data_IF_256304530604
#
_entry.id   IF_256304530604
#
_cell.length_a   1.000
_cell.length_b   1.000
_cell.length_c   1.000
_cell.angle_alpha   90.00
_cell.angle_beta   90.00
_cell.angle_gamma   90.00
#
_symmetry.space_group_name_H-M   'P 1'
#
loop_
_entity.id
_entity.type
_entity.pdbx_description
1 polymer ?
#
# COMPACT_ATOMS: atom_id res chain seq x y z
N UNK A 1 -18.95 1.70 3.24
CA UNK A 1 -17.61 1.82 3.47
C UNK A 1 -17.51 2.40 4.64
N UNK A 2 -16.48 1.42 5.63
CA UNK A 2 -16.21 2.58 7.05
C UNK A 2 -14.57 3.21 7.22
N UNK A 3 -14.86 4.39 7.31
CA UNK A 3 -13.97 5.50 7.32
C UNK A 3 -12.78 5.19 8.79
N UNK A 4 -11.97 5.24 8.82
CA UNK A 4 -10.40 5.44 9.93
C UNK A 4 -9.82 6.94 9.38
N UNK A 5 -9.32 6.95 10.70
CA UNK A 5 -8.39 7.86 10.64
C UNK A 5 -6.62 7.67 10.71
N UNK A 6 -6.37 8.54 9.48
CA UNK A 6 -4.71 7.94 9.22
C UNK A 6 -4.30 8.35 10.90
N UNK A 7 -3.87 6.88 11.97
CA UNK A 7 -2.97 6.96 12.74
C UNK A 7 -3.70 7.93 13.98
N UNK A 8 -3.19 9.21 14.19
CA UNK A 8 -3.58 10.64 14.80
C UNK A 8 -4.18 11.78 14.35
N UNK A 9 -3.77 11.56 12.69
CA UNK A 9 -4.31 12.74 12.11
C UNK A 9 -5.73 12.71 12.33
N UNK A 10 -6.19 13.98 11.87
CA UNK A 10 -7.31 14.11 11.51
C UNK A 10 -7.90 13.11 9.89
N UNK A 11 -7.69 13.46 9.54
CA UNK A 11 -7.30 12.94 7.83
C UNK A 11 -8.37 11.29 8.27
N UNK A 12 -9.25 11.27 7.55
CA UNK A 12 -9.93 9.40 7.23
C UNK A 12 -9.98 8.86 6.14
N UNK A 13 -9.24 8.10 5.69
CA UNK A 13 -9.15 7.24 4.67
C UNK A 13 -10.34 6.24 5.17
N UNK A 14 -10.75 5.67 3.71
CA UNK A 14 -11.67 4.52 3.91
C UNK A 14 -10.64 3.08 4.33
N UNK A 15 -11.38 2.37 5.25
CA UNK A 15 -10.91 1.14 5.50
C UNK A 15 -10.22 0.35 4.23
N UNK A 16 -10.58 0.28 3.43
CA UNK A 16 -10.10 -0.29 2.19
C UNK A 16 -9.56 1.06 0.93
N UNK A 17 -8.48 0.78 0.23
CA UNK A 17 -7.58 2.06 -0.23
C UNK A 17 -7.39 0.78 -1.76
N UNK A 18 -6.80 1.72 -2.49
CA UNK A 18 -6.57 0.99 -3.82
C UNK A 18 -5.69 1.49 -4.54
N UNK A 19 -5.00 0.41 -4.85
CA UNK A 19 -3.00 0.52 -5.19
C UNK A 19 -3.10 0.68 -6.71
N UNK A 20 -2.21 1.42 -7.37
CA UNK A 20 -2.33 0.39 -8.84
C UNK A 20 -0.93 -0.06 -8.95
N UNK A 21 0.20 -0.69 -8.25
CA UNK A 21 0.83 -1.83 -8.79
C UNK A 21 0.40 -2.71 -9.48
N UNK A 22 1.67 -3.02 -10.16
CA UNK A 22 1.82 -4.12 -11.27
C UNK A 22 0.51 -4.33 -12.42
N UNK A 23 -0.75 -3.43 -11.90
CA UNK A 23 -1.57 -3.45 -12.83
C UNK A 23 -1.63 -2.56 -13.62
N UNK A 24 -1.85 -1.14 -13.02
CA UNK A 24 -1.78 0.06 -14.11
C UNK A 24 -0.62 0.58 -14.61
N UNK A 25 -0.56 1.27 -16.31
CA UNK A 25 0.21 1.02 -17.04
C UNK A 25 1.35 0.20 -17.63
N UNK A 26 1.10 -1.18 -16.98
CA UNK A 26 1.29 -2.13 -18.27
C UNK A 26 0.56 -3.72 -17.92
N UNK A 27 -0.36 -4.10 -16.67
CA UNK A 27 -0.71 -5.46 -17.10
C UNK A 27 -2.54 -5.12 -17.32
N UNK A 28 -3.19 -4.27 -16.95
CA UNK A 28 -4.49 -3.75 -17.38
C UNK A 28 -4.42 -2.61 -18.29
N UNK A 29 -5.30 -2.35 -19.30
CA UNK A 29 -5.75 -1.63 -20.18
C UNK A 29 -6.22 -0.22 -19.60
N UNK A 30 -6.46 0.89 -19.98
CA UNK A 30 -6.96 2.53 -19.22
C UNK A 30 -8.71 1.72 -19.49
N UNK A 31 -9.16 1.41 -20.45
CA UNK A 31 -10.69 1.21 -19.82
C UNK A 31 -11.32 0.38 -18.74
N UNK A 32 -10.04 -0.66 -18.56
CA UNK A 32 -10.12 -1.48 -17.44
C UNK A 32 -9.94 -1.04 -16.09
N UNK A 33 -8.45 0.04 -15.83
CA UNK A 33 -8.32 0.87 -14.81
C UNK A 33 -9.49 1.99 -14.52
N UNK A 34 -10.16 2.14 -15.45
CA UNK A 34 -11.42 3.07 -15.41
C UNK A 34 -12.46 2.35 -14.87
N UNK A 35 -12.87 1.53 -14.99
CA UNK A 35 -13.53 0.78 -14.47
C UNK A 35 -13.62 0.25 -12.88
N UNK A 36 -12.62 -0.33 -12.55
CA UNK A 36 -11.76 -0.45 -11.28
C UNK A 36 -11.86 0.93 -10.49
N UNK A 37 -11.40 2.12 -11.03
CA UNK A 37 -11.27 3.11 -10.55
C UNK A 37 -12.80 3.47 -10.43
N UNK A 38 -13.88 3.89 -11.17
CA UNK A 38 -14.90 3.84 -10.92
C UNK A 38 -15.48 2.99 -9.95
N UNK A 39 -15.49 1.60 -10.60
CA UNK A 39 -16.07 0.55 -9.32
C UNK A 39 -15.57 0.84 -7.78
N UNK A 40 -14.68 1.61 -7.25
CA UNK A 40 -13.69 1.24 -6.48
C UNK A 40 -14.48 2.86 -5.79
N UNK A 41 -14.57 3.95 -6.17
CA UNK A 41 -15.66 5.17 -6.06
C UNK A 41 -16.64 4.87 -5.30
N UNK A 42 -17.49 4.49 -6.07
CA UNK A 42 -18.88 4.03 -6.08
C UNK A 42 -19.20 3.23 -4.99
N UNK A 43 -17.98 2.04 -4.43
CA UNK A 43 -18.65 1.47 -3.24
C UNK A 43 -17.51 2.36 -1.95
N UNK A 44 -17.42 3.58 -2.22
CA UNK A 44 -16.66 4.48 -1.09
C UNK A 44 -15.51 4.94 -0.74
N UNK A 45 -14.62 4.07 -1.60
CA UNK A 45 -12.86 4.21 -1.58
C UNK A 45 -12.43 5.21 -1.73
N UNK A 46 -11.75 6.59 -0.80
CA UNK A 46 -11.45 7.69 -0.74
C UNK A 46 -9.68 7.88 -1.35
N UNK A 47 -9.36 6.37 -0.55
CA UNK A 47 -7.67 6.59 -1.21
C UNK A 47 -6.93 6.00 -2.06
N UNK A 48 -6.44 6.35 -3.33
CA UNK A 48 -5.94 5.95 -3.99
C UNK A 48 -4.27 5.95 -4.23
N UNK A 49 -3.42 4.63 -4.13
CA UNK A 49 -2.00 4.69 -3.71
C UNK A 49 -1.51 4.47 -5.65
N UNK A 50 0.11 5.38 -5.47
CA UNK A 50 0.91 4.98 -6.84
C UNK A 50 2.06 5.41 -6.41
N UNK A 51 3.19 5.24 -7.53
CA UNK A 51 4.35 5.19 -7.00
C UNK A 51 5.47 6.03 -8.23
N UNK A 52 6.48 6.86 -8.18
CA UNK A 52 6.89 6.88 -9.46
C UNK A 52 7.52 6.18 -10.63
N UNK A 53 7.95 4.91 -9.72
CA UNK A 53 8.26 3.82 -10.40
C UNK A 53 7.56 2.77 -10.95
N UNK A 54 6.33 2.62 -10.92
CA UNK A 54 5.28 1.89 -11.00
C UNK A 54 5.23 2.69 -12.61
N UNK A 55 5.34 1.34 -13.65
CA UNK A 55 5.37 1.75 -15.10
C UNK A 55 6.27 2.84 -15.10
N UNK A 56 7.48 2.99 -14.89
CA UNK A 56 8.22 4.34 -15.06
C UNK A 56 7.53 5.24 -14.86
N UNK A 57 6.44 5.57 -14.34
CA UNK A 57 5.57 6.75 -14.04
C UNK A 57 4.18 6.59 -15.21
N UNK A 58 4.25 5.70 -15.43
CA UNK A 58 2.91 5.65 -16.41
C UNK A 58 1.60 5.12 -15.48
N UNK A 59 1.95 4.27 -14.36
CA UNK A 59 0.75 4.52 -13.68
C UNK A 59 -0.11 5.68 -12.77
N UNK A 60 0.95 6.40 -12.62
CA UNK A 60 0.29 7.68 -12.20
C UNK A 60 -0.02 8.59 -13.62
N UNK A 61 0.24 8.67 -14.20
CA UNK A 61 -0.71 8.93 -15.34
C UNK A 61 -1.47 8.42 -15.56
N UNK A 62 -1.79 7.26 -15.80
CA UNK A 62 -2.99 6.25 -15.92
C UNK A 62 -3.89 6.70 -14.71
N UNK A 63 -3.74 6.92 -13.78
CA UNK A 63 -4.32 6.73 -12.74
C UNK A 63 -5.14 8.53 -12.66
N UNK A 64 -4.39 9.12 -12.63
CA UNK A 64 -4.53 10.89 -13.10
C UNK A 64 -5.46 11.10 -14.17
N UNK A 65 -5.16 10.61 -15.55
CA UNK A 65 -6.13 10.65 -16.62
C UNK A 65 -7.62 9.93 -16.70
N UNK A 66 -7.55 9.29 -15.81
CA UNK A 66 -8.54 8.25 -15.54
C UNK A 66 -9.51 8.78 -14.27
N UNK A 67 -9.28 9.45 -13.20
CA UNK A 67 -9.91 10.50 -12.25
C UNK A 67 -10.25 11.47 -12.72
N UNK A 68 -9.29 12.23 -13.82
CA UNK A 68 -9.65 13.61 -14.37
C UNK A 68 -11.00 13.36 -15.56
N UNK A 69 -11.18 12.10 -16.27
CA UNK A 69 -12.12 11.81 -16.62
C UNK A 69 -13.36 11.43 -16.32
N UNK A 70 -13.55 10.94 -15.10
CA UNK A 70 -14.76 10.22 -14.36
C UNK A 70 -14.54 12.17 -13.31
N UNK A 71 -14.43 12.81 -13.60
CA UNK A 71 -14.39 13.89 -12.93
C UNK A 71 -14.98 13.87 -11.59
N UNK A 72 -14.15 13.36 -11.22
CA UNK A 72 -14.14 12.74 -10.07
C UNK A 72 -13.78 14.34 -8.51
N UNK A 73 -14.47 15.02 -7.76
CA UNK A 73 -14.41 16.20 -7.08
C UNK A 73 -12.82 15.83 -6.49
N UNK A 74 -11.83 17.03 -6.16
CA UNK A 74 -10.65 16.76 -5.60
C UNK A 74 -10.61 16.58 -3.82
N UNK A 75 -11.41 17.00 -3.62
CA UNK A 75 -11.73 17.38 -2.13
C UNK A 75 -12.55 16.11 -1.95
N UNK A 76 -12.98 14.98 -2.59
CA UNK A 76 -13.64 13.80 -2.28
C UNK A 76 -12.60 12.51 -1.84
N UNK A 77 -11.22 12.50 -2.81
CA UNK A 77 -10.82 11.32 -2.52
C UNK A 77 -8.91 12.36 -2.08
N UNK A 78 -8.31 11.36 -1.54
CA UNK A 78 -6.71 11.47 -1.50
C UNK A 78 -6.52 10.59 -2.13
N UNK A 79 -5.21 11.26 -2.90
CA UNK A 79 -3.69 10.38 -3.58
C UNK A 79 -2.94 10.33 -3.25
N UNK A 80 -1.94 9.33 -3.12
CA UNK A 80 -0.63 9.13 -2.87
C UNK A 80 0.19 9.03 -3.81
N UNK A 81 1.74 9.49 -3.79
CA UNK A 81 2.93 8.83 -4.57
C UNK A 81 3.95 8.81 -3.69
N UNK A 82 5.29 7.98 -4.01
CA UNK A 82 6.47 7.64 -3.54
C UNK A 82 7.22 8.05 -4.22
N UNK A 83 8.06 8.34 -3.28
CA UNK A 83 9.40 8.85 -4.04
C UNK A 83 10.58 7.68 -3.56
N UNK A 84 11.30 7.21 -4.78
CA UNK A 84 12.70 6.53 -3.90
C UNK A 84 13.77 5.95 -5.52
N UNK A 85 12.99 5.37 -6.22
CA UNK A 85 13.50 4.77 -7.30
C UNK A 85 13.81 5.46 -8.91
N UNK A 86 12.87 6.44 -8.84
CA UNK A 86 13.02 7.12 -10.21
C UNK A 86 11.84 6.38 -11.22
N UNK A 87 11.21 7.48 -11.60
CA UNK A 87 10.33 7.05 -13.17
C UNK A 87 10.88 7.05 -14.76
N UNK A 88 12.38 6.30 -14.61
CA UNK A 88 12.70 5.74 -15.75
C UNK A 88 13.69 4.65 -15.43
N UNK A 89 14.56 3.64 -16.22
CA UNK A 89 14.92 2.62 -16.57
C UNK A 89 16.02 2.72 -16.08
N UNK A 90 17.21 3.48 -16.07
CA UNK A 90 18.56 3.40 -15.60
C UNK A 90 18.13 4.46 -14.83
N UNK A 91 17.62 5.12 -13.67
CA UNK A 91 17.71 5.93 -12.96
C UNK A 91 19.75 6.77 -12.88
N UNK A 92 19.81 7.80 -13.54
CA UNK A 92 21.39 8.69 -12.48
C UNK A 92 21.47 9.02 -11.63
N UNK A 93 22.24 8.79 -10.56
CA UNK A 93 22.41 9.01 -9.44
C UNK A 93 21.65 10.14 -8.93
N UNK A 94 20.93 11.37 -9.82
CA UNK A 94 20.45 12.64 -9.18
C UNK A 94 18.66 12.15 -9.11
N UNK A 95 18.55 11.29 -9.99
CA UNK A 95 16.97 10.51 -10.41
C UNK A 95 16.87 9.40 -9.42
N UNK A 96 17.44 9.14 -8.15
CA UNK A 96 16.92 8.38 -6.93
C UNK A 96 17.25 9.05 -5.83
N UNK A 97 16.82 7.58 -4.79
CA UNK A 97 16.97 8.07 -2.98
C UNK A 97 16.24 9.16 -2.72
N UNK A 98 16.57 9.59 -1.62
CA UNK A 98 16.01 10.47 -0.79
C UNK A 98 16.38 11.64 -0.36
N UNK A 99 17.18 11.82 -1.73
CA UNK A 99 18.09 13.74 -1.53
C UNK A 99 17.14 14.81 -1.87
N UNK A 100 17.45 16.10 -1.06
CA UNK A 100 16.53 17.30 -1.08
C UNK A 100 16.22 17.15 -2.74
N UNK A 101 16.85 17.25 -3.38
CA UNK A 101 16.93 17.54 -5.13
C UNK A 101 15.86 16.43 -5.75
N UNK A 102 16.23 14.68 -5.38
CA UNK A 102 15.23 13.90 -5.98
C UNK A 102 13.44 13.71 -5.16
N UNK A 103 13.93 14.25 -4.02
CA UNK A 103 12.51 13.96 -3.45
C UNK A 103 11.33 15.43 -3.87
N UNK A 104 12.25 16.35 -3.78
CA UNK A 104 11.20 17.53 -4.64
C UNK A 104 11.33 17.16 -6.11
N UNK A 105 11.50 16.82 -6.93
CA UNK A 105 12.09 17.14 -8.75
C UNK A 105 10.86 15.43 -8.79
N UNK A 106 10.59 14.34 -7.83
CA UNK A 106 10.11 13.45 -7.96
C UNK A 106 8.71 13.74 -7.64
N UNK A 107 8.17 14.83 -6.69
CA UNK A 107 6.83 15.27 -6.07
C UNK A 107 6.53 15.52 -7.36
N UNK A 108 7.24 16.83 -7.92
CA UNK A 108 6.61 17.80 -8.66
C UNK A 108 6.28 17.21 -9.89
N UNK A 109 6.85 15.72 -10.18
CA UNK A 109 6.80 15.03 -11.49
C UNK A 109 5.51 14.19 -11.32
N UNK A 110 4.99 13.39 -9.98
CA UNK A 110 4.28 12.97 -9.73
C UNK A 110 2.88 14.03 -9.65
N UNK A 111 3.09 15.12 -9.43
CA UNK A 111 1.91 16.16 -9.19
C UNK A 111 1.15 16.42 -10.87
N UNK A 112 2.35 16.43 -12.01
CA UNK A 112 1.65 15.95 -13.01
C UNK A 112 1.61 15.21 -13.72
N UNK A 113 2.09 14.52 -13.67
CA UNK A 113 0.94 12.79 -13.91
C UNK A 113 -0.16 12.38 -13.71
N UNK A 114 -0.45 12.87 -12.48
CA UNK A 114 -1.65 12.53 -11.68
C UNK A 114 -2.86 13.63 -11.47
N UNK A 115 -1.90 14.97 -12.60
CA UNK A 115 -2.75 15.93 -12.87
C UNK A 115 -3.57 16.66 -11.80
N UNK A 116 -2.47 16.70 -10.54
CA UNK A 116 -3.62 17.19 -9.34
C UNK A 116 -2.46 18.37 -8.17
N UNK A 117 -2.94 19.47 -7.76
CA UNK A 117 -1.58 20.19 -7.92
C UNK A 117 -1.28 20.06 -5.90
N UNK A 118 -1.60 18.91 -5.29
CA UNK A 118 -0.93 18.54 -4.41
C UNK A 118 -1.38 17.00 -3.73
N UNK A 119 -0.46 16.41 -3.31
CA UNK A 119 -0.59 15.11 -3.08
C UNK A 119 -1.02 14.96 -1.34
N UNK A 120 -1.96 14.59 -1.07
CA UNK A 120 -3.02 13.53 -0.06
C UNK A 120 -1.71 13.35 1.40
N UNK A 121 -1.29 12.04 0.68
CA UNK A 121 0.26 11.42 1.34
C UNK A 121 1.21 11.58 0.06
N UNK A 122 2.11 11.94 0.66
CA UNK A 122 3.66 11.70 -0.05
C UNK A 122 4.95 10.85 0.87
N UNK A 123 4.95 9.68 0.51
CA UNK A 123 6.07 8.65 0.88
C UNK A 123 7.40 8.44 0.79
N UNK A 124 8.57 8.52 1.52
CA UNK A 124 9.61 8.05 1.48
C UNK A 124 9.63 6.48 0.93
N UNK A 125 9.32 5.96 -0.65
CA UNK A 125 9.29 4.10 -0.64
C UNK A 125 10.20 3.39 -0.11
N UNK A 126 11.28 3.82 0.31
CA UNK A 126 12.58 3.00 1.19
C UNK A 126 12.93 4.14 1.89
N UNK A 127 13.94 3.32 2.77
CA UNK A 127 15.18 3.74 3.71
C UNK A 127 16.04 4.34 2.74
N UNK A 128 16.73 5.50 3.35
CA UNK A 128 18.25 5.49 2.11
C UNK A 128 19.00 5.67 3.25
N UNK A 129 20.24 4.78 2.73
CA UNK A 129 21.55 4.89 3.51
C UNK A 129 22.48 6.08 3.63
N UNK A 130 22.33 6.55 2.23
CA UNK A 130 23.33 7.51 1.82
C UNK A 130 22.94 8.70 2.07
N UNK A 131 21.74 9.51 2.62
CA UNK A 131 21.05 10.13 2.41
C UNK A 131 20.82 10.67 3.87
N UNK A 132 21.29 11.51 4.46
CA UNK A 132 20.95 11.75 5.96
C UNK A 132 19.61 12.12 6.27
N UNK A 133 18.80 11.41 7.33
CA UNK A 133 17.57 11.92 8.02
C UNK A 133 17.48 13.07 8.00
N UNK A 134 17.81 14.05 8.57
CA UNK A 134 17.75 15.32 8.39
C UNK A 134 17.64 16.06 7.05
N UNK A 135 18.05 15.56 6.30
CA UNK A 135 17.60 16.05 4.89
C UNK A 135 16.86 15.76 4.20
N UNK A 136 16.64 14.37 4.42
CA UNK A 136 14.77 13.99 4.03
C UNK A 136 13.70 14.84 4.51
N UNK A 137 13.42 14.44 6.03
CA UNK A 137 12.86 15.43 7.03
C UNK A 137 12.58 16.73 6.45
N UNK A 138 13.38 17.31 6.08
CA UNK A 138 13.31 18.99 5.80
C UNK A 138 13.27 18.91 4.58
N UNK A 139 13.34 18.58 3.59
CA UNK A 139 12.86 18.30 2.05
C UNK A 139 11.27 17.60 2.02
N UNK A 140 11.03 16.73 2.86
CA UNK A 140 9.36 16.55 2.59
C UNK A 140 8.66 17.90 3.71
N UNK A 141 9.40 18.61 4.74
CA UNK A 141 8.48 19.49 5.64
C UNK A 141 8.59 21.12 4.52
N UNK A 142 9.67 20.84 3.55
CA UNK A 142 9.27 21.78 2.89
C UNK A 142 8.45 22.01 1.05
N UNK A 143 7.88 20.42 1.22
CA UNK A 143 7.06 20.44 0.41
C UNK A 143 5.25 20.40 1.14
N UNK A 144 5.25 20.06 2.35
CA UNK A 144 4.16 20.54 2.95
C UNK A 144 4.17 22.04 3.15
N UNK A 145 4.74 22.68 3.44
CA UNK A 145 5.13 23.87 3.40
C UNK A 145 4.32 25.02 2.48
N UNK A 146 4.96 24.24 0.99
CA UNK A 146 4.56 24.89 -0.16
C UNK A 146 2.91 24.53 -0.58
N UNK A 147 2.87 23.71 -0.17
CA UNK A 147 1.14 23.34 0.23
C UNK A 147 1.27 22.11 -1.14
N UNK A 148 2.62 21.24 -1.52
CA UNK A 148 2.31 20.32 -2.41
C UNK A 148 2.16 18.97 -2.16
N UNK A 149 2.21 18.54 -0.83
CA UNK A 149 1.95 17.46 0.00
C UNK A 149 1.82 17.77 1.58
N UNK A 150 0.04 16.92 1.69
CA UNK A 150 -0.31 17.52 2.89
C UNK A 150 -0.24 16.64 4.26
N UNK A 151 0.43 15.46 4.24
CA UNK A 151 0.86 14.76 5.12
C UNK A 151 2.05 14.19 4.21
N UNK A 152 2.99 13.48 5.59
CA UNK A 152 4.28 12.56 4.48
C UNK A 152 4.46 11.76 5.61
N UNK A 153 5.15 10.55 4.83
CA UNK A 153 5.04 9.22 5.29
C UNK A 153 6.37 8.78 4.94
N UNK A 154 6.35 7.18 5.54
CA UNK A 154 7.87 6.12 5.17
C UNK A 154 6.86 4.89 4.56
N UNK A 155 7.54 3.71 3.86
CA UNK A 155 7.13 2.44 3.75
C UNK A 155 8.47 2.06 3.72
N UNK A 156 8.53 0.63 4.45
CA UNK A 156 9.10 -0.31 4.73
C UNK A 156 10.76 0.31 5.23
N UNK A 157 10.37 1.23 6.30
CA UNK A 157 11.60 1.41 7.20
C UNK A 157 11.64 1.01 8.33
N UNK A 158 12.93 1.18 8.83
CA UNK A 158 13.28 0.18 10.34
C UNK A 158 12.67 1.30 11.36
N UNK A 159 11.54 0.89 12.37
CA UNK A 159 11.40 1.62 13.29
C UNK A 159 12.24 2.25 14.46
N UNK A 160 13.67 2.01 14.42
CA UNK A 160 14.56 2.93 14.43
C UNK A 160 14.98 4.20 13.57
N UNK A 161 14.32 4.48 12.50
CA UNK A 161 14.60 5.04 11.49
C UNK A 161 13.59 6.26 11.42
N UNK A 162 12.27 5.28 11.65
CA UNK A 162 10.52 6.43 11.91
C UNK A 162 11.29 7.08 12.71
N UNK A 163 11.49 6.76 14.44
CA UNK A 163 11.61 7.51 14.90
C UNK A 163 12.72 8.34 15.33
N UNK A 164 13.57 8.13 14.08
CA UNK A 164 14.90 8.94 14.60
C UNK A 164 14.16 10.61 13.46
N UNK A 165 13.73 10.46 12.05
CA UNK A 165 13.04 10.86 11.53
C UNK A 165 12.19 12.15 12.59
N UNK A 166 11.07 11.38 13.64
CA UNK A 166 10.54 12.26 14.15
C UNK A 166 10.95 13.20 15.39
N UNK A 167 11.94 12.18 15.65
CA UNK A 167 13.06 13.09 16.47
C UNK A 167 13.94 14.42 16.08
N UNK A 168 14.31 14.55 14.62
CA UNK A 168 14.60 15.50 14.23
C UNK A 168 13.70 16.48 13.42
N UNK A 169 12.22 15.86 13.69
CA UNK A 169 11.60 17.31 12.98
C UNK A 169 10.72 17.57 14.20
N UNK A 170 10.60 16.80 15.13
CA UNK A 170 10.50 17.50 16.84
C UNK A 170 11.55 18.40 17.32
N UNK A 171 12.71 18.29 17.13
CA UNK A 171 13.93 18.90 17.51
C UNK A 171 14.04 20.22 16.68
N UNK A 172 13.34 20.26 15.29
CA UNK A 172 13.70 21.22 14.34
C UNK A 172 12.31 22.37 14.08
N UNK A 173 11.40 22.06 15.13
CA UNK A 173 9.97 22.40 14.44
C UNK A 173 9.42 22.05 13.27
N UNK A 174 10.04 21.05 12.57
CA UNK A 174 9.41 19.94 11.14
C UNK A 174 8.34 19.46 11.32
N UNK A 175 7.69 19.25 10.36
CA UNK A 175 6.53 18.11 10.13
C UNK A 175 7.53 16.89 10.31
N UNK A 176 6.91 15.97 11.37
CA UNK A 176 7.42 14.40 11.47
C UNK A 176 6.50 13.79 10.21
N UNK A 177 7.02 12.43 10.09
CA UNK A 177 6.49 11.35 9.70
C UNK A 177 5.08 11.11 10.11
N UNK A 178 3.63 11.03 9.47
CA UNK A 178 2.11 10.64 9.92
C UNK A 178 2.04 9.20 10.12
N UNK A 179 2.63 8.81 9.03
CA UNK A 179 2.19 7.21 8.60
C UNK A 179 3.37 6.79 8.11
N UNK A 180 3.62 4.75 8.10
CA UNK A 180 4.21 4.49 7.84
C UNK A 180 3.11 3.63 6.32
N UNK A 181 3.95 3.07 5.60
CA UNK A 181 3.17 1.85 3.91
C UNK A 181 3.87 0.65 4.71
N UNK A 182 3.75 -0.25 5.51
CA UNK A 182 4.48 -1.85 5.60
C UNK A 182 3.33 -2.80 4.81
N UNK A 183 4.20 -4.14 4.49
CA UNK A 183 3.81 -5.41 4.31
C UNK A 183 3.08 -6.00 5.71
N UNK A 184 2.03 -6.40 5.52
CA UNK A 184 1.25 -6.73 6.40
C UNK A 184 0.04 -7.76 5.39
N UNK A 185 0.29 -8.78 6.60
CA UNK A 185 -0.86 -10.11 5.59
C UNK A 185 -0.51 -11.05 6.91
N UNK A 186 -1.74 -12.16 6.79
CA UNK A 186 -1.18 -13.63 7.82
C UNK A 186 0.09 -14.19 7.92
N UNK A 187 0.63 -14.17 6.53
CA UNK A 187 2.17 -14.65 6.32
C UNK A 187 3.29 -13.78 7.10
N UNK A 188 3.22 -12.35 7.15
CA UNK A 188 3.80 -11.40 7.13
C UNK A 188 3.93 -9.92 8.62
N UNK A 189 3.59 -11.02 9.67
CA UNK A 189 3.08 -9.81 10.98
C UNK A 189 3.93 -9.33 11.76
N UNK A 190 5.04 -9.31 11.79
CA UNK A 190 6.22 -9.29 12.84
C UNK A 190 6.77 -7.69 13.20
N UNK A 191 6.97 -6.83 11.69
CA UNK A 191 6.78 -5.48 11.36
C UNK A 191 5.60 -4.93 11.63
N UNK A 192 4.65 -4.98 11.82
CA UNK A 192 3.16 -4.17 12.18
C UNK A 192 3.18 -4.64 13.78
N UNK A 193 3.08 -5.91 13.91
CA UNK A 193 2.32 -6.10 15.00
C UNK A 193 3.51 -6.27 16.57
N UNK A 194 4.77 -6.16 16.13
CA UNK A 194 6.06 -6.30 16.99
C UNK A 194 6.84 -4.96 16.74
N UNK A 195 7.84 -4.69 15.70
CA UNK A 195 8.58 -3.48 15.57
C UNK A 195 8.08 -2.24 15.84
N UNK A 196 6.89 -2.47 15.01
CA UNK A 196 6.44 -0.77 15.11
C UNK A 196 5.14 -0.83 16.22
N UNK A 197 5.25 -2.03 16.98
CA UNK A 197 4.18 -1.63 18.42
C UNK A 197 4.28 -0.37 19.21
N UNK A 198 5.79 0.20 19.54
CA UNK A 198 6.08 1.58 20.51
C UNK A 198 5.69 2.64 19.64
N UNK A 199 5.68 2.33 18.30
CA UNK A 199 5.47 3.94 17.88
C UNK A 199 3.74 4.37 17.32
N UNK A 200 2.90 3.25 17.18
CA UNK A 200 1.49 3.62 17.48
C UNK A 200 1.09 4.65 18.65
N UNK A 201 1.77 4.78 20.37
CA UNK A 201 1.61 5.31 20.87
C UNK A 201 2.50 6.81 21.01
N UNK A 202 4.09 6.41 21.28
CA UNK A 202 4.39 7.23 20.80
C UNK A 202 4.30 8.28 19.92
N UNK A 203 4.03 8.19 18.47
CA UNK A 203 4.13 8.87 17.40
C UNK A 203 2.61 9.00 17.30
N UNK A 204 1.69 8.38 17.25
CA UNK A 204 0.02 8.41 16.71
C UNK A 204 0.37 7.74 15.59
N UNK A 205 1.31 7.05 15.02
CA UNK A 205 2.01 6.41 13.66
C UNK A 205 0.52 5.38 13.05
N UNK A 206 0.14 6.04 11.88
CA UNK A 206 -1.50 5.58 11.26
C UNK A 206 -0.53 4.82 10.29
N UNK A 207 -1.06 3.27 9.54
CA UNK A 207 -0.61 2.47 8.64
C UNK A 207 -1.48 2.53 7.58
N UNK A 208 -0.77 2.00 6.54
CA UNK A 208 -1.51 1.96 5.04
C UNK A 208 -0.50 0.88 4.32
N UNK A 209 -1.13 -0.49 5.14
CA UNK A 209 -0.86 -1.47 4.97
C UNK A 209 -0.84 -1.84 3.21
N UNK A 210 0.08 -2.91 2.73
CA UNK A 210 0.06 -3.09 1.23
C UNK A 210 0.30 -4.54 0.93
N UNK A 211 -0.25 -5.09 0.01
CA UNK A 211 -0.26 -6.68 -0.11
C UNK A 211 -0.83 -7.55 0.77
N UNK A 212 -1.96 -7.36 1.02
CA UNK A 212 -3.00 -8.53 2.39
C UNK A 212 -3.05 -9.54 1.87
N UNK A 213 -3.20 -10.15 0.59
CA UNK A 213 -3.10 -11.16 -0.14
C UNK A 213 -1.83 -11.85 -0.73
N UNK A 214 -0.60 -11.56 -0.06
CA UNK A 214 1.00 -12.27 -0.24
C UNK A 214 0.75 -12.14 -1.54
N UNK A 215 0.88 -11.36 -2.47
CA UNK A 215 0.96 -11.07 -4.21
C UNK A 215 -0.23 -12.31 -4.59
N UNK A 216 -1.31 -12.31 -4.14
CA UNK A 216 -2.42 -13.69 -4.70
C UNK A 216 -2.20 -15.40 -3.89
N UNK A 217 -1.15 -15.35 -3.32
CA UNK A 217 -0.60 -16.40 -2.44
C UNK A 217 -1.79 -16.96 -1.63
N UNK A 218 -2.39 -16.16 -0.85
CA UNK A 218 -3.73 -16.07 0.49
C UNK A 218 -5.00 -16.06 -0.59
N UNK A 219 -4.93 -16.23 -1.97
CA UNK A 219 -6.26 -16.58 -2.66
C UNK A 219 -6.16 -18.01 -2.97
N UNK A 220 -4.97 -18.74 -2.95
CA UNK A 220 -5.14 -20.34 -3.00
C UNK A 220 -4.82 -20.38 -4.76
N UNK A 221 -4.87 -19.13 -5.79
CA UNK A 221 -4.26 -19.77 -7.06
C UNK A 221 -3.53 -20.34 -7.54
N UNK A 222 -2.24 -20.35 -6.42
CA UNK A 222 -1.50 -21.03 -6.76
C UNK A 222 -1.27 -22.49 -6.67
N UNK A 223 -2.37 -23.08 -5.90
CA UNK A 223 -1.86 -24.50 -5.02
C UNK A 223 -1.18 -25.56 -5.95
N UNK A 224 -2.46 -25.56 -7.17
CA UNK A 224 -1.93 -26.56 -7.83
C UNK A 224 -1.15 -26.37 -9.17
N UNK A 225 -0.25 -25.28 -8.94
CA UNK A 225 0.46 -24.77 -9.98
C UNK A 225 0.08 -23.20 -10.31
N UNK A 226 1.14 -22.41 -11.22
CA UNK A 226 1.58 -21.32 -11.56
C UNK A 226 0.29 -21.24 -12.44
N UNK A 227 -0.24 -20.52 -12.81
CA UNK A 227 -1.09 -20.05 -14.03
C UNK A 227 -0.44 -19.27 -14.69
N UNK A 228 -0.01 -19.18 -16.17
CA UNK A 228 0.93 -18.55 -16.82
C UNK A 228 0.04 -17.12 -16.99
N UNK A 229 -1.43 -16.59 -16.66
CA UNK A 229 -2.01 -15.84 -16.54
C UNK A 229 -2.04 -14.89 -15.49
N UNK A 230 -1.33 -15.66 -13.89
CA UNK A 230 -1.67 -14.94 -13.07
C UNK A 230 -0.16 -14.30 -13.00
N UNK A 231 -0.65 -13.19 -11.55
CA UNK A 231 1.01 -12.40 -11.41
C UNK A 231 1.96 -13.09 -11.78
N UNK A 232 2.55 -13.93 -10.62
CA UNK A 232 3.65 -15.17 -10.77
C UNK A 232 3.96 -15.61 -11.87
N UNK A 233 2.84 -15.88 -13.46
CA UNK A 233 3.08 -16.17 -14.28
C UNK A 233 3.77 -15.67 -15.54
N UNK A 234 3.68 -13.90 -15.25
CA UNK A 234 4.30 -13.23 -16.21
C UNK A 234 5.33 -13.32 -16.35
N UNK A 235 6.47 -13.25 -17.76
CA UNK A 235 7.69 -13.01 -17.71
C UNK A 235 8.51 -11.78 -17.01
N UNK A 236 7.78 -10.40 -16.72
CA UNK A 236 8.55 -9.70 -15.72
C UNK A 236 8.40 -9.65 -14.41
N UNK A 237 7.89 -10.97 -13.94
CA UNK A 237 7.91 -11.06 -12.70
C UNK A 237 8.88 -12.20 -11.82
N UNK A 238 9.74 -12.82 -12.76
CA UNK A 238 10.11 -13.83 -12.50
C UNK A 238 11.20 -13.48 -10.66
N UNK A 239 11.33 -12.52 -10.30
CA UNK A 239 11.78 -11.77 -9.50
C UNK A 239 10.76 -11.76 -8.14
N UNK A 240 9.62 -11.91 -8.56
CA UNK A 240 8.52 -12.24 -7.17
C UNK A 240 8.21 -13.53 -7.65
N UNK A 241 8.05 -14.37 -8.31
CA UNK A 241 8.58 -15.88 -8.19
C UNK A 241 9.16 -16.58 -7.43
N UNK A 242 10.19 -15.75 -7.16
CA UNK A 242 11.43 -16.48 -6.51
C UNK A 242 11.17 -16.39 -5.21
N UNK A 243 10.94 -15.08 -4.66
CA UNK A 243 10.30 -14.36 -3.16
C UNK A 243 8.94 -14.94 -2.78
N UNK A 244 7.90 -15.32 -3.48
CA UNK A 244 6.68 -15.74 -2.93
C UNK A 244 6.53 -17.53 -2.82
N UNK A 245 6.75 -18.06 -3.96
CA UNK A 245 7.16 -19.46 -4.43
C UNK A 245 8.22 -20.23 -4.24
N UNK A 246 9.67 -19.31 -4.25
CA UNK A 246 11.25 -20.11 -4.73
C UNK A 246 11.32 -20.79 -3.44
N UNK A 247 11.89 -21.63 -3.07
CA UNK A 247 12.66 -22.80 -2.15
C UNK A 247 13.18 -21.96 -0.63
N UNK A 248 13.05 -20.96 -0.87
CA UNK A 248 12.64 -20.96 1.10
C UNK A 248 11.48 -20.45 1.18
N UNK A 249 10.47 -20.19 0.05
CA UNK A 249 8.96 -20.22 0.61
C UNK A 249 7.85 -21.33 0.89
N UNK A 250 8.46 -22.60 0.61
CA UNK A 250 7.71 -23.99 0.49
C UNK A 250 6.65 -24.00 1.89
N UNK A 251 7.15 -23.86 2.79
CA UNK A 251 6.92 -22.96 3.86
C UNK A 251 5.04 -22.36 4.15
N UNK A 252 5.72 -21.07 3.11
CA UNK A 252 4.52 -19.90 3.35
C UNK A 252 3.35 -20.95 1.98
N UNK A 253 4.13 -21.63 1.06
CA UNK A 253 2.49 -22.14 0.42
C UNK A 253 1.94 -23.08 1.29
N UNK A 254 2.40 -23.87 2.17
CA UNK A 254 1.46 -24.88 2.59
C UNK A 254 0.92 -24.59 4.06
N UNK A 255 1.55 -23.11 4.40
CA UNK A 255 0.47 -22.39 5.55
C UNK A 255 -0.65 -21.87 4.64
N UNK A 256 -0.38 -21.02 3.02
CA UNK A 256 -1.59 -20.35 2.34
C UNK A 256 -2.57 -21.91 1.75
N UNK A 257 -2.11 -22.88 1.85
CA UNK A 257 -2.80 -24.00 1.41
C UNK A 257 -4.15 -24.20 2.60
N UNK A 258 -3.19 -24.39 4.00
CA UNK A 258 -4.41 -24.60 5.57
C UNK A 258 -5.01 -23.31 5.10
N UNK A 259 -4.82 -22.38 5.08
CA UNK A 259 -5.49 -21.34 5.25
C UNK A 259 -6.92 -21.24 4.32
N UNK A 260 -6.84 -21.55 3.04
CA UNK A 260 -7.12 -21.74 2.04
C UNK A 260 -8.48 -23.09 2.02
N UNK A 261 -7.99 -24.09 2.85
CA UNK A 261 -8.57 -25.19 2.67
C UNK A 261 -9.56 -24.51 4.09
N UNK A 262 -8.73 -23.80 4.76
CA UNK A 262 -10.33 -23.86 6.43
C UNK A 262 -10.96 -23.10 5.64
N UNK A 263 -10.62 -21.40 5.01
CA UNK A 263 -11.83 -20.56 3.98
C UNK A 263 -12.80 -21.48 3.53
N UNK A 264 -12.59 -22.66 2.57
CA UNK A 264 -13.49 -23.63 1.83
C UNK A 264 -14.24 -23.94 2.30
N UNK A 265 -14.03 -24.84 3.97
CA UNK A 265 -14.83 -25.40 5.05
C UNK A 265 -15.82 -24.53 5.56
N UNK A 266 -15.34 -23.06 5.69
CA UNK A 266 -16.22 -21.81 6.30
C UNK A 266 -16.98 -21.25 5.09
N UNK A 267 -17.09 -21.72 3.72
CA UNK A 267 -17.81 -21.07 2.80
C UNK A 267 -17.54 -19.55 2.46
N UNK A 268 -16.16 -19.17 2.86
CA UNK A 268 -15.75 -17.84 2.56
C UNK A 268 -14.88 -17.80 1.82
N UNK A 269 -15.23 -16.74 0.97
CA UNK A 269 -13.89 -16.38 -0.19
C UNK A 269 -12.72 -16.38 0.72
N UNK A 270 -11.65 -16.68 0.03
CA UNK A 270 -9.88 -16.58 0.95
C UNK A 270 -9.32 -15.06 1.08
N UNK A 271 -9.71 -14.57 -0.24
CA UNK A 271 -9.30 -13.15 -0.48
C UNK A 271 -10.20 -12.36 0.32
N UNK A 272 -11.35 -12.54 0.75
CA UNK A 272 -12.11 -11.48 1.74
C UNK A 272 -11.47 -11.71 3.01
N UNK A 273 -11.27 -12.95 3.66
CA UNK A 273 -11.02 -13.60 4.51
C UNK A 273 -9.87 -13.05 5.20
N UNK A 274 -8.67 -13.47 4.07
CA UNK A 274 -7.37 -12.42 4.24
C UNK A 274 -7.22 -11.14 5.03
N UNK A 275 -8.49 -10.37 4.02
CA UNK A 275 -8.11 -8.63 4.04
C UNK A 275 -8.71 -8.46 5.59
N UNK A 276 -10.17 -9.13 5.31
CA UNK A 276 -10.71 -8.90 7.05
C UNK A 276 -9.84 -9.24 8.34
N UNK A 277 -8.78 -10.52 8.02
CA UNK A 277 -7.94 -10.80 9.27
C UNK A 277 -7.35 -8.93 9.55
N UNK A 278 -6.60 -8.71 8.21
CA UNK A 278 -5.62 -7.77 8.19
C UNK A 278 -6.50 -6.10 8.56
N UNK A 279 -8.06 -5.78 8.29
CA UNK A 279 -8.90 -5.11 8.90
C UNK A 279 -9.21 -4.77 10.63
N UNK A 280 -8.75 -6.42 11.21
CA UNK A 280 -9.35 -6.12 12.44
C UNK A 280 -7.87 -5.88 13.43
N UNK A 281 -6.99 -5.44 12.58
CA UNK A 281 -6.07 -4.85 13.77
C UNK A 281 -5.97 -3.61 13.78
N UNK A 282 -6.33 -2.89 14.60
CA UNK A 282 -6.95 -1.57 15.13
C UNK A 282 -5.68 -0.40 14.50
N UNK A 283 -4.37 -0.94 14.66
CA UNK A 283 -3.34 0.12 13.88
C UNK A 283 -3.12 0.29 12.38
N UNK A 284 -4.33 -0.54 11.69
CA UNK A 284 -4.62 -0.41 10.39
C UNK A 284 -5.91 0.50 9.79
N UNK A 285 -5.59 1.60 9.39
CA UNK A 285 -5.88 2.76 9.05
C UNK A 285 -6.49 2.09 7.77
N UNK A 286 -5.64 1.70 7.11
CA UNK A 286 -6.53 1.87 5.59
C UNK A 286 -5.60 -0.18 5.31
N UNK A 287 -6.26 -0.77 4.35
CA UNK A 287 -5.83 -1.74 3.24
C UNK A 287 -5.88 -1.73 1.88
N UNK A 288 -4.57 -1.52 1.40
CA UNK A 288 -4.10 -1.29 0.04
C UNK A 288 -4.76 -2.64 -0.78
N UNK A 289 -5.45 -2.38 -1.53
CA UNK A 289 -5.96 -3.26 -2.43
C UNK A 289 -5.44 -3.33 -3.95
N UNK A 290 -5.36 -4.43 -4.40
CA UNK A 290 -5.02 -4.76 -5.62
C UNK A 290 -5.82 -5.38 -6.27
N UNK A 291 -6.63 -5.34 -7.78
CA UNK A 291 -7.42 -6.03 -8.68
C UNK A 291 -7.02 -5.51 -9.88
N UNK A 292 -6.68 -6.84 -10.57
CA UNK A 292 -7.37 -6.46 -12.15
C UNK A 292 -8.45 -6.68 -13.01
N UNK A 293 -9.32 -6.91 -12.58
CA UNK A 293 -10.91 -6.97 -13.18
C UNK A 293 -11.96 -6.72 -11.46
N UNK A 294 -13.20 -5.88 -12.16
CA UNK A 294 -13.71 -5.54 -11.37
C UNK A 294 -13.81 -6.76 -10.27
N UNK A 295 -14.44 -8.09 -10.84
CA UNK A 295 -15.24 -8.78 -9.87
C UNK A 295 -14.02 -9.19 -8.70
N UNK A 296 -12.94 -9.49 -8.78
CA UNK A 296 -11.98 -9.23 -7.59
C UNK A 296 -12.37 -8.17 -6.50
N UNK A 297 -11.91 -6.88 -7.21
CA UNK A 297 -12.58 -5.79 -6.35
C UNK A 297 -13.33 -5.89 -5.94
N UNK A 298 -14.67 -6.49 -5.71
CA UNK A 298 -16.01 -6.68 -5.67
C UNK A 298 -16.22 -7.21 -4.65
N UNK A 299 -15.89 -8.95 -4.84
CA UNK A 299 -15.56 -9.59 -3.75
C UNK A 299 -14.51 -9.50 -2.80
N UNK A 300 -13.48 -8.29 -2.88
CA UNK A 300 -12.31 -8.02 -1.86
C UNK A 300 -13.45 -7.30 -0.53
N UNK A 301 -14.39 -6.63 -1.49
CA UNK A 301 -14.73 -5.83 -0.28
C UNK A 301 -15.93 -6.07 0.20
N UNK A 302 -15.96 -7.61 0.49
CA UNK A 302 -16.51 -8.56 1.21
C UNK A 302 -15.93 -8.91 2.70
N UNK A 303 -14.86 -8.62 2.77
CA UNK A 303 -14.27 -8.36 3.92
C UNK A 303 -14.60 -7.44 4.74
N UNK A 304 -15.01 -6.05 4.36
CA UNK A 304 -15.60 -5.50 5.69
C UNK A 304 -17.00 -6.09 6.41
N UNK A 305 -17.77 -6.82 5.78
CA UNK A 305 -18.98 -7.53 6.22
C UNK A 305 -17.74 -8.88 7.11
N UNK A 306 -16.86 -9.64 7.16
CA UNK A 306 -16.49 -10.73 7.98
C UNK A 306 -15.55 -9.78 8.49
N UNK A 307 -14.96 -8.23 8.44
CA UNK A 307 -14.22 -7.99 9.64
C UNK A 307 -15.36 -8.04 11.02
N UNK A 308 -16.30 -7.49 10.79
CA UNK A 308 -17.27 -6.83 11.95
C UNK A 308 -17.65 -8.52 13.12
N UNK A 309 -17.39 -9.75 12.32
CA UNK A 309 -17.84 -10.74 12.89
C UNK A 309 -16.77 -10.36 14.32
N UNK A 310 -18.02 -10.70 15.77
CA UNK A 310 -17.24 -11.06 17.09
C UNK A 310 -16.98 -12.26 17.16
N UNK A 311 -16.28 -13.12 16.16
CA UNK A 311 -15.89 -14.51 17.13
C UNK A 311 -14.79 -14.69 17.11
N UNK A 312 -14.07 -14.40 18.34
CA UNK A 312 -12.91 -14.68 18.67
C UNK A 312 -12.03 -16.07 18.75
N UNK A 313 -12.96 -16.99 18.83
CA UNK A 313 -12.86 -18.34 18.30
C UNK A 313 -12.47 -19.01 17.00
N UNK A 314 -13.35 -18.14 16.37
CA UNK A 314 -13.34 -18.75 14.55
C UNK A 314 -11.65 -17.53 14.23
N UNK A 315 -11.57 -16.15 14.78
CA UNK A 315 -10.18 -15.77 14.47
C UNK A 315 -9.40 -16.30 14.69
N UNK A 316 -9.35 -17.12 15.77
CA UNK A 316 -7.91 -17.73 16.25
C UNK A 316 -7.57 -19.16 15.66
N UNK A 317 -8.97 -19.72 14.56
CA UNK A 317 -8.62 -20.75 13.98
C UNK A 317 -8.06 -20.26 12.94
N UNK A 318 -8.42 -18.93 12.48
CA UNK A 318 -7.40 -18.10 11.05
C UNK A 318 -6.41 -18.36 11.14
N UNK A 319 -5.77 -18.03 12.41
CA UNK A 319 -4.15 -17.38 12.73
C UNK A 319 -3.63 -18.81 12.89
N UNK A 320 -4.17 -19.48 13.63
CA UNK A 320 -3.93 -21.48 13.32
C UNK A 320 -3.40 -21.85 12.26
N UNK A 321 -3.85 -21.86 11.13
CA UNK A 321 -4.19 -22.74 9.85
C UNK A 321 -2.74 -21.57 9.17
N UNK A 322 -2.33 -20.36 9.63
CA UNK A 322 -0.87 -19.56 9.18
C UNK A 322 0.25 -19.84 9.92
N UNK A 323 0.10 -21.10 10.90
CA UNK A 323 0.98 -20.71 12.43
C UNK A 323 2.25 -21.84 11.80
#
# INVERSE_FOLDING_TARGET
MHYRRLGATGLQLSALSFGAWINFGGQIGRDEARNLIAAAWDHGVNFFDNAEVYAQGRAEQVMGDVIADLRLPRDGYCVSSKVYFGAVDAPRPTQRGLSRKHVTDACHAALKRLRVDYLDLYYCHRPDADTPVEETVRAMDALVRQGKVLYWGTSEWPAERIREAAQVAQALGLQGPSMEQPQYNLLHRQRVEQEYAPLYAELGLGTTIWSPLASGLLTGKYNDGIDPASRLGQAGNAWLHDEVIGPPAQRRVERARRFTALAAAQGVAPAALAIAWCLRNPQVSTVILGASRVAQLLQNFDALQLAAREDPAWWAQVEAAVA
#
